data_IF_973776562965
#
_entry.id   IF_973776562965
#
_cell.length_a   1.000
_cell.length_b   1.000
_cell.length_c   1.000
_cell.angle_alpha   90.00
_cell.angle_beta   90.00
_cell.angle_gamma   90.00
#
_symmetry.space_group_name_H-M   'P 1'
#
loop_
_entity.id
_entity.type
_entity.pdbx_description
1 polymer ?
#
# COMPACT_ATOMS: atom_id res chain seq x y z
N UNK A 1 26.23 -11.26 12.28
CA UNK A 1 25.76 -11.81 11.81
C UNK A 1 26.08 -12.59 10.76
N UNK A 2 26.25 -14.18 11.06
CA UNK A 2 27.20 -15.48 10.09
C UNK A 2 26.70 -15.07 8.98
N UNK A 3 27.57 -14.38 7.92
CA UNK A 3 26.99 -14.24 6.36
C UNK A 3 26.14 -15.66 5.63
N UNK A 4 26.11 -16.32 6.64
CA UNK A 4 25.52 -17.92 5.87
C UNK A 4 24.42 -18.50 5.89
N UNK A 5 23.48 -18.18 6.60
CA UNK A 5 22.11 -18.55 7.16
C UNK A 5 21.08 -18.45 6.02
N UNK A 6 21.21 -18.06 5.25
CA UNK A 6 20.15 -17.68 3.52
C UNK A 6 20.52 -17.04 2.91
N UNK A 7 21.68 -17.42 2.01
CA UNK A 7 22.64 -16.43 1.01
C UNK A 7 21.88 -16.10 0.12
N UNK A 8 20.85 -17.07 -0.18
CA UNK A 8 20.02 -16.62 -1.66
C UNK A 8 18.79 -15.95 -1.22
N UNK A 9 18.16 -15.84 0.03
CA UNK A 9 17.05 -14.74 0.47
C UNK A 9 18.23 -13.16 0.99
N UNK A 10 19.12 -13.17 1.56
CA UNK A 10 20.00 -12.27 1.86
C UNK A 10 20.46 -11.72 0.68
N UNK A 11 20.95 -12.71 -0.44
CA UNK A 11 21.73 -11.56 -1.70
C UNK A 11 20.54 -10.56 -2.29
N UNK A 12 21.73 -9.44 -2.83
CA UNK A 12 20.64 -8.52 -3.66
C UNK A 12 20.37 -8.54 -4.98
N UNK A 13 19.05 -8.10 -5.15
CA UNK A 13 17.90 -8.20 -6.55
C UNK A 13 17.98 -7.23 -7.21
N UNK A 14 18.52 -6.99 -8.62
CA UNK A 14 18.54 -6.23 -9.56
C UNK A 14 17.14 -6.08 -10.29
N UNK A 15 16.68 -5.47 -10.44
CA UNK A 15 15.05 -4.99 -10.83
C UNK A 15 15.15 -4.02 -12.32
N UNK A 16 16.87 -3.76 -13.03
CA UNK A 16 16.73 -3.05 -13.86
C UNK A 16 17.03 -1.71 -13.70
N UNK A 17 16.07 -1.05 -13.22
CA UNK A 17 16.64 0.37 -12.60
C UNK A 17 16.84 0.50 -11.61
N UNK A 18 16.82 -0.11 -10.50
CA UNK A 18 17.30 -0.39 -9.20
C UNK A 18 17.95 -1.73 -8.42
N UNK A 19 18.28 -1.82 -7.37
CA UNK A 19 18.92 -2.98 -6.69
C UNK A 19 18.03 -2.68 -5.02
N UNK A 20 17.23 -4.07 -4.68
CA UNK A 20 17.15 -4.27 -3.71
C UNK A 20 18.28 -5.01 -2.98
N UNK A 21 18.27 -4.55 -1.62
CA UNK A 21 19.11 -4.60 -0.91
C UNK A 21 19.28 -6.41 -0.50
N UNK A 22 18.25 -7.14 -0.83
CA UNK A 22 18.19 -8.39 -0.27
C UNK A 22 16.25 -8.45 -1.21
N UNK A 23 15.83 -10.05 -0.90
CA UNK A 23 14.77 -10.68 -1.54
C UNK A 23 14.00 -10.95 -0.45
N UNK A 24 13.43 -9.91 0.84
CA UNK A 24 12.60 -10.16 1.72
C UNK A 24 11.64 -9.17 0.98
N UNK A 25 10.42 -9.43 0.69
CA UNK A 25 9.19 -8.34 0.52
C UNK A 25 8.32 -8.34 1.59
N UNK A 26 8.39 -6.98 2.17
CA UNK A 26 6.68 -6.81 3.19
C UNK A 26 5.65 -6.81 2.05
N UNK A 27 4.51 -7.49 2.04
CA UNK A 27 3.79 -7.36 1.56
C UNK A 27 2.59 -6.41 1.74
N UNK A 28 1.21 -5.77 1.14
CA UNK A 28 0.34 -5.09 1.22
C UNK A 28 -0.46 -5.92 2.13
N UNK A 29 -0.33 -4.58 3.39
CA UNK A 29 -1.75 -4.82 4.67
C UNK A 29 -1.74 -3.43 4.25
N UNK A 30 -3.31 -3.87 5.13
CA UNK A 30 -4.30 -2.74 5.09
C UNK A 30 -4.41 -2.86 6.96
N UNK A 31 -3.62 -1.45 7.44
CA UNK A 31 -3.16 -1.45 8.92
C UNK A 31 -4.55 -0.68 9.96
N UNK A 32 -5.56 0.25 9.25
CA UNK A 32 -6.13 1.20 9.82
C UNK A 32 -5.51 2.20 10.28
N UNK A 33 -4.04 2.28 10.27
CA UNK A 33 -3.44 3.89 10.51
C UNK A 33 -3.75 4.59 8.86
N UNK A 34 -3.96 4.34 7.76
CA UNK A 34 -4.14 5.32 6.79
C UNK A 34 -5.70 5.81 7.29
N UNK A 35 -6.41 5.70 7.95
CA UNK A 35 -8.10 6.38 8.09
C UNK A 35 -7.51 7.16 9.39
N UNK A 36 -7.18 6.29 10.29
CA UNK A 36 -6.48 6.93 11.82
C UNK A 36 -6.17 8.28 11.63
N UNK A 37 -6.40 9.07 13.06
CA UNK A 37 -5.73 10.46 13.12
C UNK A 37 -4.61 10.08 13.53
N UNK A 38 -3.76 11.20 13.03
CA UNK A 38 -2.22 11.36 12.67
C UNK A 38 -1.75 10.02 12.29
N UNK A 39 -2.63 9.49 11.44
CA UNK A 39 -1.70 7.81 11.34
C UNK A 39 -0.88 8.05 10.03
N UNK A 40 -0.72 8.99 9.52
CA UNK A 40 0.32 9.07 7.94
C UNK A 40 1.85 8.96 9.03
N UNK A 41 1.67 9.83 10.24
CA UNK A 41 3.13 9.83 11.30
C UNK A 41 3.27 8.63 12.10
N UNK A 42 2.57 7.55 12.39
CA UNK A 42 2.28 6.94 13.04
C UNK A 42 2.51 5.32 11.58
N UNK A 43 2.51 5.50 10.46
CA UNK A 43 2.89 4.82 9.28
C UNK A 43 4.46 5.02 9.10
N UNK A 44 4.42 6.25 8.85
CA UNK A 44 6.07 6.72 8.82
C UNK A 44 6.65 5.79 9.75
N UNK A 45 6.49 5.72 11.06
CA UNK A 45 7.13 5.22 12.10
C UNK A 45 6.91 3.39 12.10
N UNK A 46 6.00 2.70 11.85
CA UNK A 46 5.18 1.46 11.25
C UNK A 46 7.09 0.88 10.01
N UNK A 47 6.67 1.34 8.79
CA UNK A 47 7.00 1.48 8.03
C UNK A 47 8.62 1.42 7.80
N UNK A 48 9.18 2.33 8.56
CA UNK A 48 10.47 2.58 8.77
C UNK A 48 11.46 1.95 10.15
N UNK A 49 10.50 1.22 11.12
CA UNK A 49 10.90 0.36 11.68
C UNK A 49 11.42 -1.30 11.07
N UNK A 50 10.09 -1.10 9.79
CA UNK A 50 10.69 -2.43 9.14
C UNK A 50 11.52 -2.08 8.13
N UNK A 51 11.95 -1.10 7.60
CA UNK A 51 12.90 -1.10 6.84
C UNK A 51 14.52 -1.24 7.42
N UNK A 52 14.25 -0.62 8.73
CA UNK A 52 15.99 -1.02 9.62
C UNK A 52 15.79 -2.01 10.40
N UNK A 53 14.96 -2.65 10.15
CA UNK A 53 15.06 -4.49 10.11
C UNK A 53 15.51 -4.68 9.04
N UNK A 54 15.51 -4.45 8.23
CA UNK A 54 16.43 -5.24 6.70
C UNK A 54 15.21 -5.90 5.65
N UNK A 55 14.16 -5.67 5.62
CA UNK A 55 12.90 -5.40 4.68
C UNK A 55 13.39 -5.03 3.30
N UNK A 56 13.78 -5.51 2.05
CA UNK A 56 14.36 -5.06 1.07
C UNK A 56 13.44 -3.74 0.18
N UNK A 57 12.13 -4.65 0.28
CA UNK A 57 11.00 -3.84 0.02
C UNK A 57 9.66 -3.51 0.33
N UNK A 58 9.28 -2.77 0.81
CA UNK A 58 7.70 -2.56 1.35
C UNK A 58 6.41 -1.91 0.11
N UNK A 59 5.59 -3.23 0.31
CA UNK A 59 4.35 -2.03 -0.23
C UNK A 59 3.54 -1.89 0.75
N UNK A 60 2.74 -0.71 0.10
CA UNK A 60 1.41 -0.22 1.31
C UNK A 60 0.37 -0.55 1.07
N UNK A 61 -0.21 -0.76 1.89
CA UNK A 61 -2.09 -0.71 2.35
C UNK A 61 -2.42 -0.20 1.16
N UNK A 62 -3.58 -0.96 0.52
CA UNK A 62 -4.28 -0.49 -0.82
C UNK A 62 -4.46 0.74 -0.55
N UNK A 63 -4.63 1.61 -1.51
CA UNK A 63 -4.81 3.39 -1.47
C UNK A 63 -5.67 3.50 -3.17
N UNK A 64 -6.95 3.92 -2.46
CA UNK A 64 -7.74 4.01 -3.67
C UNK A 64 -7.48 5.48 -4.77
N UNK A 65 -7.48 5.66 -5.61
CA UNK A 65 -7.17 6.53 -7.19
C UNK A 65 -8.01 7.41 -7.13
N UNK A 66 -9.48 7.03 -6.57
CA UNK A 66 -10.24 7.89 -6.02
C UNK A 66 -11.60 7.65 -5.15
N UNK A 67 -12.47 8.00 -5.11
CA UNK A 67 -14.02 7.98 -4.15
C UNK A 67 -14.62 6.87 -4.43
N UNK A 68 -15.04 6.44 -6.13
CA UNK A 68 -15.42 5.09 -6.41
C UNK A 68 -14.73 4.05 -5.87
N UNK A 69 -13.28 4.06 -5.81
CA UNK A 69 -12.56 2.68 -5.92
C UNK A 69 -12.17 2.69 -4.30
N UNK A 70 -12.60 3.24 -3.24
CA UNK A 70 -12.41 2.80 -1.52
C UNK A 70 -13.21 1.72 -1.38
N UNK A 71 -12.89 0.86 -0.45
CA UNK A 71 -13.15 -0.10 -0.26
C UNK A 71 -14.96 0.47 1.07
N UNK A 72 -14.50 1.56 1.77
CA UNK A 72 -15.95 1.53 2.41
C UNK A 72 -15.65 3.30 2.35
N UNK A 73 -16.84 4.17 2.81
CA UNK A 73 -16.52 5.67 3.44
C UNK A 73 -15.62 6.02 3.94
N UNK A 74 -14.66 6.98 3.99
CA UNK A 74 -13.76 6.94 4.66
C UNK A 74 -12.34 6.50 4.67
N UNK A 75 -12.37 5.61 3.39
CA UNK A 75 -10.63 4.67 3.02
C UNK A 75 -10.22 5.67 2.82
N UNK A 76 -8.77 5.14 2.66
CA UNK A 76 -7.85 6.03 2.20
C UNK A 76 -7.44 6.30 0.17
N UNK A 77 -7.30 7.86 0.34
CA UNK A 77 -7.75 7.80 -1.24
C UNK A 77 -6.38 8.89 -1.68
N UNK A 78 -5.83 8.66 -3.18
CA UNK A 78 -4.38 9.98 -3.50
C UNK A 78 -5.49 9.81 -5.07
N UNK A 79 -6.02 10.98 -4.50
CA UNK A 79 -6.59 12.24 -6.01
C UNK A 79 -6.02 13.90 -5.96
N UNK A 80 -5.26 14.20 -5.47
CA UNK A 80 -4.46 14.87 -4.99
C UNK A 80 -3.62 15.24 -4.31
N UNK A 81 -2.88 16.70 -4.96
CA UNK A 81 -1.32 17.00 -4.34
C UNK A 81 -1.44 16.96 -2.64
N UNK A 82 -2.27 17.55 -2.03
CA UNK A 82 -2.72 17.66 -0.67
C UNK A 82 -2.23 16.00 -0.20
N UNK A 83 -3.09 15.34 -0.57
CA UNK A 83 -2.61 13.55 -0.31
C UNK A 83 -1.84 12.97 -0.74
N UNK A 84 -1.05 13.90 -1.74
CA UNK A 84 0.38 13.05 -1.83
C UNK A 84 1.42 13.29 -0.89
N UNK A 85 1.17 14.56 -0.53
CA UNK A 85 2.35 15.37 0.34
C UNK A 85 1.93 14.28 1.73
N UNK A 86 1.08 13.97 2.45
CA UNK A 86 1.20 13.65 3.52
C UNK A 86 1.85 12.09 3.29
N UNK A 87 1.65 11.70 2.19
CA UNK A 87 2.62 10.40 2.20
C UNK A 87 3.82 10.59 1.90
N UNK A 88 4.44 11.46 1.08
CA UNK A 88 5.77 11.98 1.50
C UNK A 88 6.77 12.04 2.91
N UNK A 89 5.51 12.28 4.15
CA UNK A 89 5.98 11.65 5.62
C UNK A 89 6.35 10.00 5.24
N UNK A 90 6.00 9.09 4.56
CA UNK A 90 5.96 7.96 5.02
C UNK A 90 6.86 7.27 4.03
N UNK A 91 7.74 7.97 2.66
CA UNK A 91 8.31 7.74 2.33
C UNK A 91 9.72 8.33 2.38
N UNK A 92 9.61 9.67 2.83
CA UNK A 92 11.13 10.19 3.41
C UNK A 92 11.12 9.54 4.92
N UNK A 93 10.75 9.05 5.69
CA UNK A 93 10.82 7.64 6.99
C UNK A 93 11.21 6.48 6.27
N UNK A 94 11.04 6.20 5.06
CA UNK A 94 11.27 4.69 4.87
C UNK A 94 12.62 4.82 4.35
N UNK A 95 13.24 6.19 3.42
CA UNK A 95 14.06 6.41 2.83
C UNK A 95 15.46 6.56 3.84
N UNK A 96 15.09 7.20 4.68
CA UNK A 96 16.23 7.69 5.70
C UNK A 96 16.27 6.57 6.51
N UNK A 97 15.53 5.55 6.96
CA UNK A 97 15.77 4.44 6.87
C UNK A 97 16.43 3.13 6.43
N UNK A 98 17.29 3.69 5.61
CA UNK A 98 17.83 2.59 4.01
C UNK A 98 16.78 1.48 3.43
N UNK A 99 15.08 1.47 3.30
CA UNK A 99 13.95 1.18 2.79
C UNK A 99 13.96 1.54 1.69
N UNK A 100 13.48 0.83 0.55
CA UNK A 100 12.53 1.28 -0.37
C UNK A 100 10.97 0.70 -0.38
N UNK A 101 10.30 1.67 -0.44
CA UNK A 101 8.75 1.62 -0.24
C UNK A 101 8.45 1.81 -1.93
N UNK A 102 7.14 1.06 -2.03
CA UNK A 102 6.01 1.31 -3.15
C UNK A 102 4.89 1.28 -2.45
N UNK A 103 3.83 2.00 -3.45
CA UNK A 103 1.98 2.08 -3.18
C UNK A 103 1.36 1.26 -4.05
N UNK A 104 0.88 0.31 -3.24
CA UNK A 104 -0.30 -0.33 -3.56
C UNK A 104 -1.49 0.72 -3.69
N UNK A 105 -1.76 0.88 -5.64
CA UNK A 105 -3.43 1.34 -5.79
C UNK A 105 -4.21 0.51 -6.43
N UNK A 106 -4.98 0.80 -5.00
CA UNK A 106 -6.35 -0.04 -4.79
C UNK A 106 -7.58 0.35 -5.90
N UNK A 107 -7.96 0.20 -6.78
CA UNK A 107 -9.39 0.13 -6.55
C UNK A 107 -10.68 -1.46 -6.28
N UNK A 108 -11.21 -0.65 -5.61
CA UNK A 108 -12.22 -2.26 -4.76
C UNK A 108 -12.96 -2.72 -5.89
N UNK A 109 -13.85 -1.82 -6.70
CA UNK A 109 -14.62 -2.16 -8.10
C UNK A 109 -16.04 -2.96 -7.18
N UNK A 110 -16.12 -4.06 -7.99
CA UNK A 110 -17.46 -4.94 -7.35
C UNK A 110 -17.31 -5.12 -5.62
N UNK A 111 -15.98 -5.13 -5.22
CA UNK A 111 -15.86 -5.85 -3.78
C UNK A 111 -16.28 -4.36 -2.94
N UNK A 112 -16.26 -3.41 -3.15
CA UNK A 112 -16.61 -2.14 -2.15
C UNK A 112 -17.81 -2.17 -1.62
N UNK A 113 -17.82 -1.38 -0.33
CA UNK A 113 -18.94 -1.66 0.51
C UNK A 113 -20.05 -0.55 1.16
N UNK A 114 -19.73 0.05 -0.18
CA UNK A 114 -20.30 1.65 -0.47
C UNK A 114 -21.67 1.84 -1.67
N UNK A 115 -22.53 2.53 -1.78
CA UNK A 115 -23.90 2.60 -2.68
C UNK A 115 -22.79 3.65 -3.81
N UNK A 116 -21.96 4.09 -3.90
CA UNK A 116 -20.85 4.68 -5.04
C UNK A 116 -20.38 3.24 -5.92
N UNK A 117 -20.29 2.59 -5.50
CA UNK A 117 -19.36 0.87 -6.03
C UNK A 117 -19.65 0.96 -7.71
N UNK A 118 -18.31 1.26 -8.22
CA UNK A 118 -18.47 0.78 -9.76
C UNK A 118 -17.08 -0.52 -10.48
N UNK A 119 -18.03 -0.84 -11.82
CA UNK A 119 -17.20 -1.63 -11.99
C UNK A 119 -17.22 -2.09 -13.51
N UNK A 120 -16.29 -2.58 -14.14
CA UNK A 120 -16.47 -3.05 -15.78
C UNK A 120 -17.91 -3.57 -16.06
N UNK A 121 -18.68 -4.26 -15.35
CA UNK A 121 -20.24 -4.49 -15.03
C UNK A 121 -20.53 -4.78 -14.19
N UNK A 122 -21.95 -4.90 -13.63
CA UNK A 122 -23.17 -4.21 -12.70
C UNK A 122 -22.87 -5.45 -11.89
N UNK A 123 -22.28 -6.51 -11.89
CA UNK A 123 -21.88 -8.19 -11.99
C UNK A 123 -21.74 -7.85 -9.69
N UNK A 124 -22.67 -8.26 -9.34
CA UNK A 124 -22.52 -7.95 -7.89
C UNK A 124 -21.21 -9.26 -7.32
N UNK A 125 -20.95 -9.01 -6.77
CA UNK A 125 -20.04 -10.13 -5.63
C UNK A 125 -20.31 -10.69 -4.77
N UNK A 126 -20.49 -12.08 -5.08
CA UNK A 126 -20.92 -13.17 -3.63
C UNK A 126 -20.71 -12.16 -2.12
N UNK A 127 -19.83 -12.16 -2.08
CA UNK A 127 -19.62 -11.78 -0.43
C UNK A 127 -20.06 -9.93 -0.07
N UNK A 128 -19.76 -9.41 -1.15
CA UNK A 128 -20.86 -7.83 -0.73
C UNK A 128 -22.29 -7.87 -1.15
N UNK A 129 -22.86 -6.66 -0.12
CA UNK A 129 -24.42 -6.79 0.05
C UNK A 129 -24.90 -5.91 -1.50
N UNK A 130 -23.63 -5.08 -2.03
CA UNK A 130 -23.40 -3.98 -2.77
C UNK A 130 -23.77 -4.71 -4.35
N UNK A 131 -24.35 -4.25 -4.99
CA UNK A 131 -24.62 -4.18 -6.53
C UNK A 131 -23.84 -3.53 -7.22
N UNK A 132 -22.32 -2.95 -8.09
CA UNK A 132 -22.06 -1.89 -8.70
C UNK A 132 -22.92 -1.25 -9.79
N UNK A 133 -22.72 -0.16 -10.24
CA UNK A 133 -22.84 0.68 -11.22
C UNK A 133 -21.65 -0.02 -12.00
N UNK A 134 -22.08 0.15 -13.61
CA UNK A 134 -21.39 -0.16 -14.11
C UNK A 134 -20.57 0.88 -15.08
N UNK A 135 -19.50 0.83 -15.24
CA UNK A 135 -18.63 1.86 -15.72
C UNK A 135 -18.97 1.99 -17.52
N UNK A 136 -19.35 3.09 -17.85
CA UNK A 136 -20.14 3.79 -19.57
C UNK A 136 -18.93 3.71 -20.32
#
# INVERSE_FOLDING_TARGET
MPRHAYPHLLAPLKLGFTTLKNRVLMGSMHTGLEEAPQGFARLAAFYAERARGGVGLIVTGGIAPNQDGVVMPGAAVLENEAQAENHRQITDAVHQAGGKIAMQILHTGRYAYHRGAVAPSAAQAPISPIRPRELS
#
